data_IF_972227473432
#
_entry.id   IF_972227473432
#
_cell.length_a   1.000
_cell.length_b   1.000
_cell.length_c   1.000
_cell.angle_alpha   90.00
_cell.angle_beta   90.00
_cell.angle_gamma   90.00
#
_symmetry.space_group_name_H-M   'P 1'
#
loop_
_entity.id
_entity.type
_entity.pdbx_description
1 polymer ?
#
# COMPACT_ATOMS: atom_id res chain seq x y z
N UNK A 1 1.71 9.67 -11.06
CA UNK A 1 3.18 9.25 -10.94
C UNK A 1 4.13 9.18 -10.21
N UNK A 2 4.14 10.63 -9.32
CA UNK A 2 5.08 10.73 -7.78
C UNK A 2 4.71 10.36 -6.96
N UNK A 3 3.36 10.12 -6.26
CA UNK A 3 2.97 8.93 -5.13
C UNK A 3 3.69 7.96 -5.07
N UNK A 4 3.60 7.17 -6.01
CA UNK A 4 3.67 5.68 -5.99
C UNK A 4 5.25 5.49 -6.18
N UNK A 5 5.97 6.18 -6.75
CA UNK A 5 7.76 6.14 -6.42
C UNK A 5 8.51 6.89 -5.34
N UNK A 6 7.65 8.06 -4.27
CA UNK A 6 7.96 7.74 -3.28
C UNK A 6 7.37 7.23 -1.97
N UNK A 7 6.48 6.52 -2.65
CA UNK A 7 6.33 5.52 -1.40
C UNK A 7 6.66 3.94 -1.58
N UNK A 8 7.12 3.73 -3.42
CA UNK A 8 8.26 2.42 -3.02
C UNK A 8 9.34 3.07 -2.20
N UNK A 9 9.95 4.17 -2.26
CA UNK A 9 11.32 4.59 -1.82
C UNK A 9 11.12 4.48 0.17
N UNK A 10 9.81 5.05 -0.14
CA UNK A 10 9.79 4.90 1.83
C UNK A 10 9.99 3.75 2.21
N UNK A 11 8.89 2.51 1.82
CA UNK A 11 8.71 1.43 1.78
C UNK A 11 10.34 0.69 1.95
N UNK A 12 11.07 0.71 1.09
CA UNK A 12 12.42 0.07 0.90
C UNK A 12 13.32 0.79 2.36
N UNK A 13 12.89 2.30 2.33
CA UNK A 13 13.37 2.45 3.74
C UNK A 13 12.77 2.58 5.29
N UNK A 14 11.59 1.54 5.39
CA UNK A 14 10.97 1.54 6.87
C UNK A 14 10.15 2.35 6.72
N UNK A 15 9.83 3.84 5.97
CA UNK A 15 9.10 4.89 6.30
C UNK A 15 7.88 5.35 6.44
N UNK A 16 7.30 4.33 5.62
CA UNK A 16 5.74 3.88 4.94
C UNK A 16 5.06 5.18 5.62
N UNK A 17 4.89 5.43 7.08
CA UNK A 17 4.39 6.17 7.84
C UNK A 17 4.30 7.85 7.28
N UNK A 18 5.24 8.23 6.96
CA UNK A 18 5.19 9.29 6.26
C UNK A 18 4.33 9.47 5.02
N UNK A 19 3.54 8.56 4.72
CA UNK A 19 2.52 8.92 3.73
C UNK A 19 1.42 9.97 4.18
N UNK A 20 1.29 9.16 5.35
CA UNK A 20 -0.02 9.80 6.71
C UNK A 20 -0.26 11.34 6.00
N UNK A 21 -0.71 11.60 6.06
CA UNK A 21 -1.36 13.15 6.26
C UNK A 21 -1.43 13.71 7.71
N UNK A 22 -0.59 14.87 7.39
CA UNK A 22 0.28 15.21 9.14
C UNK A 22 -0.92 16.20 10.08
N UNK A 23 -2.00 16.04 9.12
CA UNK A 23 -3.20 16.80 9.39
C UNK A 23 -4.13 15.54 10.72
N UNK A 24 -3.79 14.28 10.69
CA UNK A 24 -4.00 13.10 11.58
C UNK A 24 -2.80 13.04 12.79
N UNK A 25 -3.47 13.56 13.79
CA UNK A 25 -2.97 13.65 15.42
C UNK A 25 -2.11 12.61 15.93
N UNK A 26 -3.28 11.78 15.57
CA UNK A 26 -2.65 10.06 16.29
C UNK A 26 -3.61 9.09 15.37
N UNK A 27 -2.34 7.87 15.00
CA UNK A 27 -3.30 6.69 14.57
C UNK A 27 -2.68 5.43 14.73
N UNK A 28 -2.99 4.32 14.71
CA UNK A 28 -2.34 2.99 15.06
C UNK A 28 -1.48 2.39 13.62
N UNK A 29 0.05 2.60 13.61
CA UNK A 29 0.87 2.57 12.47
C UNK A 29 0.92 1.04 12.08
N UNK A 30 0.67 0.30 13.03
CA UNK A 30 0.35 -0.80 11.97
C UNK A 30 -1.42 -1.23 10.90
N UNK A 31 -2.13 -0.36 11.41
CA UNK A 31 -3.65 0.10 10.99
C UNK A 31 -2.96 0.81 9.83
N UNK A 32 -2.43 2.20 9.90
CA UNK A 32 -1.97 2.84 8.61
C UNK A 32 -0.68 2.45 7.29
N UNK A 33 -0.26 1.42 7.85
CA UNK A 33 0.57 0.58 7.43
C UNK A 33 -0.03 -0.32 6.65
N UNK A 34 -1.46 -0.63 6.69
CA UNK A 34 -2.17 -1.87 6.15
C UNK A 34 -3.00 -0.87 4.98
N UNK A 35 -3.59 -0.09 5.55
CA UNK A 35 -4.35 1.03 4.85
C UNK A 35 -3.23 1.82 3.97
N UNK A 36 -2.27 1.99 3.63
CA UNK A 36 -1.24 2.44 2.99
C UNK A 36 -1.10 1.03 1.59
N UNK A 37 -0.22 -0.30 2.35
CA UNK A 37 -0.08 -1.11 1.39
C UNK A 37 -1.27 -1.60 0.52
N UNK A 38 -2.69 -2.13 0.99
CA UNK A 38 -3.82 -2.38 0.35
C UNK A 38 -4.31 -1.23 -0.73
N UNK A 39 -4.06 0.11 -0.28
CA UNK A 39 -4.32 1.08 -1.27
C UNK A 39 -3.15 1.52 -2.40
N UNK A 40 -2.03 1.14 -1.95
CA UNK A 40 -0.80 1.08 -3.03
C UNK A 40 -1.09 -0.05 -4.11
N UNK A 41 -2.03 -1.62 -3.48
CA UNK A 41 -2.06 -2.68 -4.44
C UNK A 41 -3.54 -2.45 -5.16
N UNK A 42 -4.45 -1.85 -4.23
CA UNK A 42 -5.36 -1.57 -5.16
C UNK A 42 -5.00 -0.26 -6.58
N UNK A 43 -4.34 0.51 -6.63
CA UNK A 43 -3.76 1.79 -7.79
C UNK A 43 -2.32 0.83 -8.85
N UNK A 44 -2.38 -0.73 -8.43
CA UNK A 44 -1.01 -1.32 -9.24
C UNK A 44 -1.64 -0.95 -10.90
N UNK A 45 -0.80 -0.72 -11.59
CA UNK A 45 -0.82 -0.60 -12.85
C UNK A 45 -1.26 -1.69 -13.74
N UNK A 46 -0.75 -3.08 -13.62
CA UNK A 46 -1.50 -4.54 -13.91
C UNK A 46 -2.46 -4.66 -13.13
N UNK A 47 -3.46 -4.81 -13.80
CA UNK A 47 -4.80 -5.36 -13.29
C UNK A 47 -4.88 -7.10 -12.21
N UNK A 48 -3.63 -7.20 -13.17
CA UNK A 48 -3.73 -9.13 -12.32
C UNK A 48 -2.98 -8.84 -11.18
N UNK A 49 -2.18 -7.57 -10.69
CA UNK A 49 -1.39 -7.10 -9.30
C UNK A 49 -2.48 -6.40 -8.70
N UNK A 50 -3.92 -6.47 -8.80
CA UNK A 50 -4.87 -5.46 -8.09
C UNK A 50 -5.60 -6.66 -7.17
N UNK A 51 -5.71 -6.27 -5.73
CA UNK A 51 -6.51 -7.39 -4.99
C UNK A 51 -7.88 -7.79 -5.46
N UNK A 52 -8.78 -8.95 -4.98
CA UNK A 52 -10.33 -8.19 -5.32
C UNK A 52 -10.60 -8.12 -4.69
N UNK A 53 -11.87 -7.48 -4.52
CA UNK A 53 -12.54 -6.80 -3.83
C UNK A 53 -13.15 -7.70 -2.25
N UNK A 54 -13.33 -8.67 -2.52
CA UNK A 54 -12.94 -9.71 -1.29
C UNK A 54 -12.10 -9.41 -0.53
N UNK A 55 -10.80 -9.73 -1.52
CA UNK A 55 -9.66 -9.66 -0.23
C UNK A 55 -9.59 -8.17 0.50
N UNK A 56 -9.82 -7.08 -0.29
CA UNK A 56 -9.59 -6.31 0.05
C UNK A 56 -10.69 -5.82 1.43
N UNK A 57 -11.79 -6.72 1.43
CA UNK A 57 -12.20 -6.99 2.47
C UNK A 57 -12.21 -7.52 3.68
N UNK A 58 -11.44 -8.44 3.54
CA UNK A 58 -11.18 -9.64 4.32
C UNK A 58 -9.72 -8.89 5.28
N UNK A 59 -8.92 -8.70 4.29
CA UNK A 59 -7.72 -7.91 4.98
C UNK A 59 -8.45 -6.84 5.73
N UNK A 60 -9.08 -5.74 5.11
CA UNK A 60 -9.76 -4.21 5.91
C UNK A 60 -10.54 -5.04 7.21
N UNK A 61 -11.14 -6.19 7.66
CA UNK A 61 -12.14 -6.52 8.80
C UNK A 61 -11.24 -7.49 9.45
N UNK A 62 -9.78 -8.11 9.48
CA UNK A 62 -8.87 -9.03 10.16
C UNK A 62 -7.51 -8.59 10.11
N UNK A 63 -7.17 -7.88 11.33
CA UNK A 63 -5.34 -7.22 11.67
C UNK A 63 -4.55 -8.63 11.47
N UNK A 64 -4.83 -10.10 11.76
CA UNK A 64 -4.28 -10.82 11.55
C UNK A 64 -3.70 -11.39 9.76
N UNK A 65 -4.33 -10.97 8.58
CA UNK A 65 -4.25 -11.13 7.44
C UNK A 65 -2.97 -10.35 7.07
N UNK A 66 -2.05 -10.98 6.53
CA UNK A 66 -0.30 -10.93 5.86
C UNK A 66 -1.05 -10.45 4.67
N UNK A 67 -0.69 -8.99 4.32
CA UNK A 67 -0.88 -8.29 3.10
C UNK A 67 0.82 -8.60 2.28
N UNK A 68 0.26 -8.71 0.98
CA UNK A 68 1.82 -8.66 0.19
C UNK A 68 2.53 -7.40 0.10
N UNK A 69 3.54 -7.44 -0.17
CA UNK A 69 4.28 -6.41 -0.65
C UNK A 69 4.07 -6.02 -1.78
N UNK A 70 3.86 -4.41 -1.81
CA UNK A 70 3.31 -4.44 -3.40
C UNK A 70 4.51 -4.16 -4.44
N UNK A 71 4.08 -5.47 -5.80
CA UNK A 71 4.98 -5.33 -6.48
C UNK A 71 5.24 -4.12 -7.77
N UNK A 72 6.60 -3.45 -7.70
CA UNK A 72 6.72 -2.32 -8.34
C UNK A 72 7.56 -2.79 -9.80
N UNK A 73 6.67 -3.18 -10.54
CA UNK A 73 7.29 -3.63 -11.84
C UNK A 73 7.61 -2.23 -12.29
N UNK A 74 9.11 -1.87 -13.12
CA UNK A 74 9.63 -0.91 -13.80
C UNK A 74 8.83 -0.84 -15.08
N UNK A 75 8.45 0.36 -15.62
CA UNK A 75 7.32 0.83 -17.01
C UNK A 75 8.77 -0.15 -17.63
N UNK A 76 7.97 -1.73 -18.30
CA UNK A 76 8.73 -1.98 -19.23
C UNK A 76 8.27 -1.72 -20.50
N UNK A 77 8.40 -0.65 -21.18
CA UNK A 77 7.38 0.07 -22.67
C UNK A 77 7.94 -1.62 -23.36
N UNK A 78 6.96 -2.49 -24.17
CA UNK A 78 7.16 -2.69 -25.56
C UNK A 78 7.20 -1.51 -26.51
#
# INVERSE_FOLDING_TARGET
MVLRTWARRLEKEGRLTELVDETISSFPRDVALKCIRIGLLCCQESTQDRPTMSYVVEVLSDDSVTIPIPVWHGYRGS
#
